data_IF_955738738969
#
_entry.id   IF_955738738969
#
_cell.length_a   1.000
_cell.length_b   1.000
_cell.length_c   1.000
_cell.angle_alpha   90.00
_cell.angle_beta   90.00
_cell.angle_gamma   90.00
#
_symmetry.space_group_name_H-M   'P 1'
#
loop_
_entity.id
_entity.type
_entity.pdbx_description
1 polymer ?
#
# COMPACT_ATOMS: atom_id res chain seq x y z
N UNK A 1 -65.76 41.82 -44.71
CA UNK A 1 -66.81 41.27 -43.38
C UNK A 1 -66.00 39.76 -43.16
N UNK A 2 -65.91 40.03 -41.44
CA UNK A 2 -65.86 38.45 -40.94
C UNK A 2 -64.62 37.91 -40.52
N UNK A 3 -63.93 38.07 -38.96
CA UNK A 3 -62.88 37.60 -37.97
C UNK A 3 -62.98 36.45 -38.24
N UNK A 4 -61.24 35.90 -37.85
CA UNK A 4 -60.83 35.28 -36.61
C UNK A 4 -59.80 34.75 -35.95
N UNK A 5 -59.50 34.97 -34.97
CA UNK A 5 -58.45 34.22 -33.90
C UNK A 5 -57.06 33.62 -34.62
N UNK A 6 -56.01 34.15 -34.30
CA UNK A 6 -54.88 33.69 -33.58
C UNK A 6 -53.91 34.37 -32.59
N UNK A 7 -53.15 33.65 -31.80
CA UNK A 7 -52.47 34.63 -31.07
C UNK A 7 -51.21 33.44 -30.93
N UNK A 8 -50.29 34.33 -30.60
CA UNK A 8 -48.65 34.01 -30.06
C UNK A 8 -47.72 34.38 -30.52
N UNK A 9 -47.31 35.02 -29.73
CA UNK A 9 -46.08 35.15 -28.49
C UNK A 9 -45.83 36.27 -27.49
N UNK A 10 -45.84 36.30 -26.55
CA UNK A 10 -45.62 37.04 -25.10
C UNK A 10 -44.11 36.71 -24.99
N UNK A 11 -42.97 37.93 -25.44
CA UNK A 11 -41.54 37.25 -24.84
C UNK A 11 -41.03 37.53 -23.68
N UNK A 12 -40.29 36.71 -23.13
CA UNK A 12 -39.91 36.07 -21.76
C UNK A 12 -38.88 36.81 -21.45
N UNK A 13 -38.98 37.11 -19.83
CA UNK A 13 -37.96 37.79 -18.68
C UNK A 13 -36.99 36.87 -18.39
N UNK A 14 -36.37 37.55 -18.35
CA UNK A 14 -35.00 37.25 -17.46
C UNK A 14 -34.96 35.99 -16.26
N UNK A 15 -34.52 35.54 -16.41
CA UNK A 15 -33.74 34.82 -14.83
C UNK A 15 -32.09 34.41 -14.86
N UNK A 16 -30.98 34.86 -14.30
CA UNK A 16 -29.79 34.25 -13.86
C UNK A 16 -29.81 33.15 -12.45
N UNK A 17 -29.34 32.45 -13.21
CA UNK A 17 -29.16 30.58 -12.32
C UNK A 17 -27.52 30.76 -11.62
N UNK A 18 -27.63 31.05 -10.24
CA UNK A 18 -25.99 30.70 -10.05
C UNK A 18 -25.70 29.07 -9.93
N UNK A 19 -24.82 28.89 -10.00
CA UNK A 19 -24.31 27.67 -10.31
C UNK A 19 -23.41 27.52 -8.62
N UNK A 20 -24.02 27.42 -7.59
CA UNK A 20 -23.50 26.90 -6.34
C UNK A 20 -23.09 25.65 -6.90
N UNK A 21 -20.98 25.70 -6.79
CA UNK A 21 -20.50 24.52 -6.86
C UNK A 21 -20.61 23.74 -5.46
N UNK A 22 -20.49 22.45 -6.01
CA UNK A 22 -20.82 21.21 -4.92
C UNK A 22 -19.39 21.28 -4.42
N UNK A 23 -19.13 21.37 -3.69
CA UNK A 23 -17.81 21.56 -3.15
C UNK A 23 -17.56 20.02 -2.46
N UNK A 24 -17.96 18.75 -3.26
CA UNK A 24 -18.10 17.48 -2.43
C UNK A 24 -16.32 17.20 -2.04
N UNK A 25 -17.00 17.29 -0.84
CA UNK A 25 -15.78 16.63 0.25
C UNK A 25 -15.23 15.52 -0.35
N UNK A 26 -13.59 15.58 -0.92
CA UNK A 26 -13.34 14.62 -1.01
C UNK A 26 -13.17 13.63 -0.16
N UNK A 27 -13.51 12.49 -0.26
CA UNK A 27 -13.31 11.25 0.60
C UNK A 27 -12.30 11.11 0.80
N UNK A 28 -11.60 11.16 2.10
CA UNK A 28 -9.95 10.17 2.36
C UNK A 28 -9.66 8.95 1.05
N UNK A 29 -9.01 9.18 -0.13
CA UNK A 29 -9.22 7.67 -0.37
C UNK A 29 -8.25 7.03 0.57
N UNK A 30 -8.73 5.58 0.90
CA UNK A 30 -8.23 4.98 2.01
C UNK A 30 -6.79 4.94 1.12
N UNK A 31 -5.16 5.53 1.84
CA UNK A 31 -4.07 5.16 1.52
C UNK A 31 -4.13 3.68 2.36
N UNK A 32 -3.69 2.82 1.24
CA UNK A 32 -3.36 0.96 1.55
C UNK A 32 -1.82 1.38 2.31
N UNK A 33 -2.13 1.38 3.28
CA UNK A 33 -1.21 1.04 4.08
C UNK A 33 -0.86 -0.02 4.27
N UNK A 34 0.15 -0.54 3.21
CA UNK A 34 1.04 -1.62 2.53
C UNK A 34 1.60 -0.99 2.18
N UNK A 35 3.23 -2.57 2.16
CA UNK A 35 4.56 -2.36 1.62
C UNK A 35 4.25 -3.70 0.45
N UNK A 36 4.59 -3.68 -0.99
CA UNK A 36 4.92 -4.93 -1.81
C UNK A 36 6.28 -5.26 -1.38
N UNK A 37 6.45 -6.51 -0.57
CA UNK A 37 7.67 -7.25 -0.64
C UNK A 37 7.74 -7.83 -2.20
N UNK A 38 8.96 -8.05 -2.76
CA UNK A 38 9.03 -8.46 -4.02
C UNK A 38 10.03 -9.36 -3.88
N UNK A 39 10.16 -10.75 -4.25
CA UNK A 39 11.33 -11.48 -3.93
C UNK A 39 11.69 -11.63 -5.68
N UNK A 40 12.89 -11.69 -5.84
CA UNK A 40 13.35 -12.16 -7.61
C UNK A 40 14.34 -13.61 -7.23
N UNK A 41 15.09 -14.42 -8.13
CA UNK A 41 15.52 -15.58 -7.77
C UNK A 41 16.09 -16.34 -9.33
N UNK A 42 16.52 -16.81 -9.57
CA UNK A 42 17.49 -16.93 -10.79
C UNK A 42 18.43 -16.04 -11.59
N UNK A 43 18.67 -16.63 -12.36
CA UNK A 43 20.12 -16.19 -13.39
C UNK A 43 19.19 -15.45 -14.89
N UNK A 44 19.46 -13.87 -14.92
CA UNK A 44 19.25 -13.90 -16.22
C UNK A 44 20.24 -14.45 -17.02
N UNK A 45 19.77 -14.82 -18.67
CA UNK A 45 18.04 -14.36 -19.24
C UNK A 45 17.57 -15.65 -18.74
N UNK A 46 17.63 -16.72 -18.42
CA UNK A 46 16.90 -17.89 -18.70
C UNK A 46 15.89 -18.17 -17.85
N UNK A 47 16.42 -18.13 -16.74
CA UNK A 47 14.65 -17.81 -16.08
C UNK A 47 14.71 -17.34 -14.85
N UNK A 48 14.05 -15.79 -14.81
CA UNK A 48 13.69 -15.21 -13.54
C UNK A 48 12.58 -15.42 -12.53
N UNK A 49 12.32 -16.17 -12.11
CA UNK A 49 11.13 -16.25 -11.15
C UNK A 49 10.72 -15.45 -10.04
N UNK A 50 9.63 -14.80 -10.05
CA UNK A 50 9.33 -13.92 -8.80
C UNK A 50 8.17 -13.85 -8.18
N UNK A 51 7.87 -13.90 -7.10
CA UNK A 51 7.24 -13.61 -6.25
C UNK A 51 6.49 -12.25 -5.42
N UNK A 52 5.32 -11.97 -4.83
CA UNK A 52 5.40 -11.13 -4.71
C UNK A 52 4.26 -11.30 -3.00
N UNK A 53 4.44 -10.31 -2.14
CA UNK A 53 3.68 -10.48 -0.80
C UNK A 53 3.07 -8.78 -0.18
N UNK A 54 1.90 -8.69 -0.39
CA UNK A 54 1.59 -7.25 0.36
C UNK A 54 2.03 -7.46 1.94
N UNK A 55 2.46 -6.48 2.82
CA UNK A 55 2.68 -6.59 4.30
C UNK A 55 2.11 -5.24 5.04
N UNK A 56 1.08 -5.35 5.40
CA UNK A 56 0.19 -4.10 6.20
C UNK A 56 1.06 -3.64 7.38
N UNK A 57 0.47 -2.33 7.40
CA UNK A 57 0.98 -1.75 8.94
C UNK A 57 0.28 -0.99 9.28
N UNK A 58 -1.13 -1.34 8.65
CA UNK A 58 -2.43 -0.15 9.27
C UNK A 58 -2.67 -0.53 10.59
N UNK A 59 -2.12 -1.65 11.70
CA UNK A 59 -2.03 -2.22 13.05
C UNK A 59 -1.07 -1.18 13.58
N UNK A 60 -0.05 -1.13 12.53
CA UNK A 60 1.26 -0.30 13.35
C UNK A 60 1.27 1.12 13.55
N UNK A 61 1.67 1.91 14.38
CA UNK A 61 1.85 3.30 15.00
C UNK A 61 3.50 3.30 14.23
N UNK A 62 3.76 3.76 13.67
CA UNK A 62 5.09 3.92 13.04
C UNK A 62 5.67 5.00 13.49
N UNK A 63 5.14 5.92 14.37
CA UNK A 63 5.91 6.92 15.21
C UNK A 63 6.78 6.07 16.23
N UNK A 64 6.39 5.19 16.57
CA UNK A 64 7.18 4.51 17.67
C UNK A 64 8.58 3.79 17.36
N UNK A 65 9.45 3.10 18.32
CA UNK A 65 10.60 2.51 17.79
C UNK A 65 9.76 1.16 17.60
N UNK A 66 8.91 0.68 18.70
CA UNK A 66 8.23 -0.70 18.28
C UNK A 66 7.33 -0.99 17.36
N UNK A 67 6.41 -0.01 16.86
CA UNK A 67 6.52 0.10 15.15
C UNK A 67 6.72 -0.10 14.27
N UNK A 68 7.99 0.67 14.24
CA UNK A 68 8.90 0.59 13.07
C UNK A 68 9.64 -0.63 13.14
N UNK A 69 10.34 -1.22 14.29
CA UNK A 69 10.82 -2.31 14.73
C UNK A 69 9.77 -3.63 13.78
N UNK A 70 8.66 -3.54 14.35
CA UNK A 70 7.73 -4.66 13.86
C UNK A 70 7.35 -4.62 12.58
N UNK A 71 7.34 -3.45 11.73
CA UNK A 71 7.62 -3.69 10.36
C UNK A 71 8.42 -4.06 9.83
N UNK A 72 9.78 -3.78 9.60
CA UNK A 72 11.03 -4.12 9.57
C UNK A 72 11.01 -5.71 10.15
N UNK A 73 10.59 -6.31 10.87
CA UNK A 73 10.63 -7.89 10.87
C UNK A 73 9.90 -7.97 10.18
N UNK A 74 8.62 -7.72 9.98
CA UNK A 74 7.65 -8.26 8.98
C UNK A 74 8.43 -8.72 7.90
N UNK A 75 8.22 -7.64 6.76
CA UNK A 75 9.17 -7.28 5.68
C UNK A 75 10.74 -8.37 5.92
N UNK A 76 11.36 -8.70 6.48
CA UNK A 76 12.57 -9.81 6.47
C UNK A 76 11.94 -10.73 6.21
N UNK A 77 11.10 -10.98 7.16
CA UNK A 77 10.46 -12.33 7.20
C UNK A 77 9.72 -13.09 6.15
N UNK A 78 8.93 -11.99 5.69
CA UNK A 78 7.68 -11.68 4.29
C UNK A 78 9.08 -12.04 3.20
N UNK A 79 10.20 -11.38 3.43
CA UNK A 79 11.05 -11.81 1.92
C UNK A 79 11.99 -12.91 2.05
N UNK A 80 12.34 -13.33 3.10
CA UNK A 80 12.78 -15.07 3.52
C UNK A 80 11.42 -15.56 2.94
N UNK A 81 10.84 -15.62 3.40
CA UNK A 81 9.35 -16.59 2.88
C UNK A 81 9.46 -16.67 1.52
N UNK A 82 9.23 -15.43 0.58
CA UNK A 82 9.04 -15.48 -0.23
C UNK A 82 10.20 -16.53 -1.24
N UNK A 83 11.52 -16.05 -1.27
CA UNK A 83 12.91 -16.22 -1.59
C UNK A 83 12.83 -17.80 -1.62
N UNK A 84 12.68 -18.55 -0.13
CA UNK A 84 12.49 -19.53 0.23
C UNK A 84 11.40 -20.25 -0.19
N UNK A 85 10.40 -20.07 -0.92
CA UNK A 85 9.17 -20.11 -1.91
C UNK A 85 10.08 -19.84 -3.52
N UNK A 86 10.56 -19.40 -3.82
CA UNK A 86 11.48 -19.44 -4.82
C UNK A 86 12.75 -20.11 -5.06
N UNK A 87 12.87 -20.88 -4.10
CA UNK A 87 14.06 -22.48 -3.97
C UNK A 87 15.35 -21.27 -3.57
N UNK A 88 15.41 -20.34 -3.23
CA UNK A 88 16.33 -19.73 -1.97
C UNK A 88 17.21 -20.42 -0.71
N UNK A 89 18.05 -21.39 -0.61
CA UNK A 89 18.18 -21.78 0.69
C UNK A 89 19.39 -21.57 1.20
N UNK A 90 19.31 -21.86 2.26
CA UNK A 90 20.13 -20.73 3.47
C UNK A 90 21.88 -21.37 3.27
N UNK A 91 22.03 -22.21 2.44
CA UNK A 91 23.15 -22.86 2.31
C UNK A 91 23.76 -21.99 0.86
N UNK A 92 23.36 -21.15 0.12
CA UNK A 92 23.58 -20.39 -1.07
C UNK A 92 25.18 -19.54 -0.66
N UNK A 93 26.07 -19.56 -0.10
CA UNK A 93 26.84 -18.38 -0.50
C UNK A 93 27.43 -18.35 -2.12
N UNK A 94 26.64 -16.95 -2.49
CA UNK A 94 26.78 -16.78 -3.77
C UNK A 94 27.64 -15.46 -3.69
N UNK A 95 28.76 -14.69 -4.40
CA UNK A 95 29.48 -13.61 -4.62
C UNK A 95 27.89 -12.11 -5.02
N UNK A 96 26.54 -12.79 -5.54
CA UNK A 96 25.60 -11.57 -6.21
C UNK A 96 24.89 -11.47 -4.19
N UNK A 97 23.97 -10.59 -4.35
CA UNK A 97 23.27 -10.89 -3.02
C UNK A 97 22.25 -11.52 -3.07
N UNK A 98 21.85 -12.51 -2.45
CA UNK A 98 20.70 -13.20 -2.07
C UNK A 98 19.43 -12.41 -2.20
N UNK A 99 18.44 -13.16 -2.97
CA UNK A 99 16.82 -13.04 -3.44
C UNK A 99 16.94 -12.55 -1.92
N UNK A 100 17.00 -12.55 -0.68
CA UNK A 100 16.32 -12.55 0.66
C UNK A 100 17.04 -11.03 0.89
N UNK A 101 18.43 -10.73 1.17
CA UNK A 101 18.66 -9.28 1.11
C UNK A 101 18.37 -8.38 0.08
N UNK A 102 18.05 -8.53 -1.58
CA UNK A 102 18.05 -7.77 -2.25
C UNK A 102 16.21 -7.68 -2.16
N UNK A 103 15.53 -8.59 -1.66
CA UNK A 103 13.75 -8.11 -1.34
C UNK A 103 14.19 -7.66 -0.23
N UNK A 104 14.42 -7.67 0.76
CA UNK A 104 14.47 -6.74 1.95
C UNK A 104 15.16 -5.52 1.72
N UNK A 105 16.32 -5.52 1.50
CA UNK A 105 16.83 -4.08 0.95
C UNK A 105 15.86 -2.91 -0.14
N UNK A 106 15.44 -3.71 -0.78
CA UNK A 106 14.15 -2.63 -1.72
C UNK A 106 12.99 -2.21 -0.76
N UNK A 107 12.41 -3.18 0.03
CA UNK A 107 11.32 -2.91 0.68
C UNK A 107 11.88 -1.71 1.71
N UNK A 108 13.19 -2.44 2.59
CA UNK A 108 13.48 -1.35 3.66
C UNK A 108 13.78 -0.24 3.24
N UNK A 109 14.29 0.21 1.87
CA UNK A 109 14.44 1.23 1.49
C UNK A 109 13.19 2.11 1.12
N UNK A 110 11.70 1.16 0.88
CA UNK A 110 10.66 2.09 0.96
C UNK A 110 10.01 2.48 2.41
N UNK A 111 10.17 1.65 3.31
CA UNK A 111 9.73 1.45 4.77
C UNK A 111 11.20 2.92 5.55
N UNK A 112 11.67 3.08 4.74
CA UNK A 112 12.83 4.36 5.38
C UNK A 112 12.05 5.36 4.67
N UNK A 113 11.36 6.05 3.67
CA UNK A 113 10.41 6.76 3.35
C UNK A 113 9.14 6.95 4.57
N UNK A 114 8.36 5.85 4.43
CA UNK A 114 7.38 5.80 5.36
C UNK A 114 7.92 6.40 7.12
N UNK A 115 8.69 5.83 7.49
CA UNK A 115 9.38 6.31 8.90
C UNK A 115 10.02 7.12 8.71
N UNK A 116 10.54 7.89 7.95
CA UNK A 116 11.02 9.63 7.91
C UNK A 116 9.99 10.64 7.71
N UNK A 117 8.32 10.21 7.19
CA UNK A 117 7.00 10.91 7.76
C UNK A 117 6.20 10.64 8.17
N UNK A 118 6.98 9.71 9.38
CA UNK A 118 5.51 9.02 10.13
C UNK A 118 5.14 10.06 11.72
N UNK A 119 3.90 10.61 11.28
CA UNK A 119 3.88 11.27 12.28
C UNK A 119 2.84 10.79 13.39
N UNK A 120 3.04 10.89 14.89
CA UNK A 120 2.05 10.47 15.62
C UNK A 120 0.37 10.28 15.31
N UNK A 121 -0.15 8.87 15.60
CA UNK A 121 -1.41 8.34 15.25
C UNK A 121 -2.08 9.71 15.81
N UNK A 122 -3.33 9.89 15.47
CA UNK A 122 -4.04 11.35 16.36
C UNK A 122 -5.29 11.03 17.31
N UNK A 123 -5.54 11.11 18.12
CA UNK A 123 -7.12 10.50 18.47
C UNK A 123 -7.82 10.21 18.57
N UNK A 124 -8.11 10.26 17.09
CA UNK A 124 -9.25 9.54 16.32
C UNK A 124 -8.66 7.95 15.76
N UNK A 125 -7.23 8.02 15.60
CA UNK A 125 -6.96 7.12 15.01
C UNK A 125 -6.91 5.53 16.21
N UNK A 126 -7.18 4.63 15.19
CA UNK A 126 -8.01 3.20 15.52
C UNK A 126 -7.02 2.13 15.11
N UNK A 127 -6.04 1.64 15.30
CA UNK A 127 -5.54 0.23 14.58
C UNK A 127 -6.23 -0.41 13.74
N UNK A 128 -5.69 -0.96 12.69
CA UNK A 128 -6.35 -1.37 11.04
C UNK A 128 -6.61 -2.77 11.85
N UNK A 129 -7.34 -3.84 11.52
CA UNK A 129 -7.17 -5.11 11.28
C UNK A 129 -5.86 -5.56 11.07
N UNK A 130 -5.55 -6.42 12.09
CA UNK A 130 -3.68 -7.15 12.57
C UNK A 130 -3.50 -7.98 11.31
N UNK A 131 -2.19 -7.94 10.84
CA UNK A 131 -1.54 -8.22 9.42
C UNK A 131 -1.72 -9.97 9.61
N UNK A 132 -2.06 -10.58 8.82
CA UNK A 132 -2.16 -12.36 8.67
C UNK A 132 -0.70 -12.42 8.22
N UNK A 133 0.43 -13.24 8.88
CA UNK A 133 1.75 -13.40 8.35
C UNK A 133 1.34 -14.59 7.15
N UNK A 134 1.75 -14.61 5.70
CA UNK A 134 1.87 -15.41 5.29
C UNK A 134 2.79 -17.07 5.55
N UNK A 135 3.45 -17.12 6.57
CA UNK A 135 4.50 -17.82 7.01
C UNK A 135 3.86 -18.15 8.58
N UNK A 136 4.22 -19.81 8.65
CA UNK A 136 4.06 -20.40 10.17
C UNK A 136 4.53 -19.84 11.07
N UNK A 137 3.94 -19.36 12.47
CA UNK A 137 4.10 -18.73 12.95
C UNK A 137 5.34 -19.07 13.99
N UNK A 138 5.34 -20.30 13.89
CA UNK A 138 6.91 -20.64 14.62
C UNK A 138 8.50 -19.97 13.64
N UNK A 139 8.25 -19.50 12.92
CA UNK A 139 9.19 -18.68 12.05
C UNK A 139 9.79 -17.69 13.17
N UNK A 140 8.71 -16.88 13.89
CA UNK A 140 8.89 -15.61 14.62
C UNK A 140 9.87 -15.63 15.70
N UNK A 141 10.06 -16.94 16.28
CA UNK A 141 10.44 -17.65 16.93
C UNK A 141 12.27 -18.30 16.07
N UNK A 142 12.22 -18.95 14.91
CA UNK A 142 13.35 -19.19 14.41
C UNK A 142 14.39 -18.59 13.65
N UNK A 143 13.79 -17.44 13.04
CA UNK A 143 14.49 -16.13 12.84
C UNK A 143 14.45 -15.10 13.51
N UNK A 144 15.28 -14.67 14.36
CA UNK A 144 14.63 -13.53 15.24
C UNK A 144 15.83 -12.47 14.68
N UNK A 145 15.22 -11.09 14.88
CA UNK A 145 16.18 -9.89 14.07
C UNK A 145 17.55 -10.13 14.56
#
# INVERSE_FOLDING_TARGET
MNNLFSPRKLGWLVAGTAFMAAATPAMAQPVNEEIVVQGRYGTLPDSVQSLSQPVSYADLDLSTVSGRAELRHRVRLTARYLCEKLGENDSSSSVTPSCRDAASRDALSRIGTLEANAAPRGTTWVAGPAWSAPYPSAWISKYPD
#
